data_IF_805327239229
#
_entry.id   IF_805327239229
#
_cell.length_a   1.000
_cell.length_b   1.000
_cell.length_c   1.000
_cell.angle_alpha   90.00
_cell.angle_beta   90.00
_cell.angle_gamma   90.00
#
_symmetry.space_group_name_H-M   'P 1'
#
loop_
_entity.id
_entity.type
_entity.pdbx_description
1 polymer ?
#
# COMPACT_ATOMS: atom_id res chain seq x y z
N UNK A 1 -5.92 4.15 -10.08
CA UNK A 1 -5.78 4.33 -8.22
C UNK A 1 -6.11 5.34 -8.22
N UNK A 2 -5.80 6.63 -8.25
CA UNK A 2 -6.41 8.01 -7.59
C UNK A 2 -8.42 8.04 -8.25
N UNK A 3 -8.73 7.60 -9.15
CA UNK A 3 -10.43 7.95 -9.07
C UNK A 3 -10.90 6.85 -8.13
N UNK A 4 -10.28 5.77 -7.74
CA UNK A 4 -10.93 5.32 -7.09
C UNK A 4 -10.96 5.42 -5.52
N UNK A 5 -9.70 5.87 -5.14
CA UNK A 5 -9.73 6.35 -3.87
C UNK A 5 -10.32 7.88 -3.41
N UNK A 6 -10.85 8.65 -4.57
CA UNK A 6 -11.08 9.79 -4.66
C UNK A 6 -12.67 9.37 -4.79
N UNK A 7 -13.01 8.63 -5.51
CA UNK A 7 -14.70 8.18 -5.14
C UNK A 7 -14.65 7.30 -4.02
N UNK A 8 -14.20 6.92 -3.50
CA UNK A 8 -14.45 5.99 -2.17
C UNK A 8 -14.48 6.75 -1.29
N UNK A 9 -13.29 7.84 -1.13
CA UNK A 9 -12.98 8.40 0.19
C UNK A 9 -14.18 9.25 0.52
N UNK A 10 -15.23 9.73 -0.46
CA UNK A 10 -16.53 10.64 -0.39
C UNK A 10 -17.57 9.58 0.48
N UNK A 11 -17.20 8.54 0.42
CA UNK A 11 -18.75 7.64 0.42
C UNK A 11 -18.14 6.75 2.09
N UNK A 12 -17.17 6.65 2.19
CA UNK A 12 -16.47 5.77 3.26
C UNK A 12 -15.75 6.20 4.24
N UNK A 13 -15.44 6.15 5.39
CA UNK A 13 -14.70 6.92 5.85
C UNK A 13 -13.16 6.43 5.96
N UNK A 14 -11.87 6.83 6.34
CA UNK A 14 -10.89 6.90 5.84
C UNK A 14 -10.14 5.53 6.86
N UNK A 15 -10.62 5.21 8.04
CA UNK A 15 -10.30 3.97 8.31
C UNK A 15 -10.83 3.03 7.46
N UNK A 16 -11.79 2.94 7.05
CA UNK A 16 -12.56 1.41 6.80
C UNK A 16 -11.65 1.56 5.48
N UNK A 17 -11.37 2.48 4.36
CA UNK A 17 -10.67 2.74 3.22
C UNK A 17 -9.02 2.04 3.42
N UNK A 18 -8.24 2.37 4.49
CA UNK A 18 -7.35 1.89 4.76
C UNK A 18 -7.24 0.56 4.91
N UNK A 19 -7.91 0.05 6.06
CA UNK A 19 -8.29 -1.12 6.41
C UNK A 19 -8.74 -2.11 4.74
N UNK A 20 -9.25 -1.97 4.43
CA UNK A 20 -9.64 -2.40 2.67
C UNK A 20 -8.56 -2.48 2.26
N UNK A 21 -7.59 -1.37 2.11
CA UNK A 21 -6.62 -1.01 0.91
C UNK A 21 -5.23 -2.16 1.45
N UNK A 22 -5.28 -2.35 2.61
CA UNK A 22 -4.23 -3.29 3.26
C UNK A 22 -4.45 -4.43 3.04
N UNK A 23 -5.69 -5.04 2.24
CA UNK A 23 -5.61 -6.38 2.06
C UNK A 23 -4.93 -6.50 0.52
N UNK A 24 -4.09 -5.65 0.03
CA UNK A 24 -3.38 -5.76 -0.86
C UNK A 24 -2.28 -7.16 -0.79
N UNK A 25 -1.41 -7.42 0.58
CA UNK A 25 -0.72 -7.79 0.57
C UNK A 25 -1.18 -9.76 0.60
N UNK A 26 -2.62 -10.02 0.89
CA UNK A 26 -3.43 -11.09 0.72
C UNK A 26 -3.49 -11.27 -0.55
N UNK A 27 -3.67 -10.28 -1.46
CA UNK A 27 -3.45 -10.88 -2.99
C UNK A 27 -2.44 -11.13 -3.51
N UNK A 28 -1.47 -10.31 -2.63
CA UNK A 28 0.07 -10.74 -3.07
C UNK A 28 0.29 -12.09 -3.30
N UNK A 29 -0.26 -12.90 -2.26
CA UNK A 29 -0.01 -14.29 -1.78
C UNK A 29 -0.84 -14.67 -3.04
N UNK A 30 -1.81 -14.75 -3.41
CA UNK A 30 -2.94 -15.39 -3.97
C UNK A 30 -1.88 -15.26 -5.56
N UNK A 31 -1.63 -14.05 -5.92
CA UNK A 31 -1.03 -13.63 -7.55
C UNK A 31 0.69 -13.93 -7.66
N UNK A 32 1.88 -14.12 -6.41
CA UNK A 32 2.82 -14.70 -6.49
C UNK A 32 2.56 -16.35 -6.67
N UNK A 33 1.77 -17.17 -6.03
CA UNK A 33 1.29 -18.54 -5.97
C UNK A 33 1.14 -18.86 -7.77
N UNK A 34 -0.04 -17.91 -8.05
CA UNK A 34 -0.20 -18.10 -9.89
C UNK A 34 0.96 -17.82 -10.46
N UNK A 35 1.32 -16.84 -10.33
CA UNK A 35 1.74 -16.07 -11.82
C UNK A 35 3.42 -15.78 -11.73
N UNK A 36 3.67 -15.65 -10.54
CA UNK A 36 4.92 -16.10 -10.09
C UNK A 36 5.48 -17.32 -9.83
N UNK A 37 4.53 -18.09 -9.83
CA UNK A 37 5.01 -19.88 -9.11
C UNK A 37 6.08 -20.21 -7.77
N UNK A 38 6.05 -18.66 -7.22
CA UNK A 38 6.80 -18.45 -6.21
C UNK A 38 6.27 -19.46 -5.06
N UNK A 39 7.16 -19.87 -4.30
CA UNK A 39 6.64 -20.98 -3.06
C UNK A 39 6.18 -20.20 -2.08
N UNK A 40 5.62 -20.20 -1.49
CA UNK A 40 4.80 -19.79 -0.18
C UNK A 40 4.69 -20.73 0.67
N UNK A 41 5.69 -20.40 2.18
CA UNK A 41 6.18 -20.74 3.24
C UNK A 41 4.45 -20.53 4.11
N UNK A 42 4.71 -21.46 4.92
CA UNK A 42 3.57 -21.21 5.54
C UNK A 42 3.68 -19.99 7.02
N UNK A 43 5.16 -19.73 6.88
CA UNK A 43 5.62 -18.83 7.95
C UNK A 43 5.46 -17.37 7.46
N UNK A 44 5.37 -17.45 6.03
CA UNK A 44 4.82 -16.05 5.29
C UNK A 44 3.85 -15.85 5.32
N UNK A 45 3.07 -16.92 5.11
CA UNK A 45 1.46 -17.12 5.28
C UNK A 45 0.97 -16.58 6.40
N UNK A 46 1.54 -16.67 7.50
CA UNK A 46 1.00 -16.63 9.03
C UNK A 46 1.64 -15.11 9.34
N UNK A 47 2.64 -14.31 8.56
CA UNK A 47 3.27 -13.42 8.78
C UNK A 47 2.28 -12.54 7.97
N UNK A 48 2.13 -12.32 6.71
CA UNK A 48 1.24 -11.68 6.34
C UNK A 48 -0.53 -11.45 7.11
N UNK A 49 -1.00 -12.73 7.64
CA UNK A 49 -2.14 -12.53 8.45
C UNK A 49 -2.36 -12.27 9.68
N UNK A 50 -1.19 -12.31 10.45
CA UNK A 50 -0.77 -11.72 11.35
C UNK A 50 -0.15 -10.02 11.37
N UNK A 51 -0.02 -9.58 10.41
CA UNK A 51 0.39 -8.09 9.53
C UNK A 51 -0.80 -7.27 9.66
N UNK A 52 -1.69 -8.31 8.71
CA UNK A 52 -3.80 -7.42 8.67
C UNK A 52 -3.90 -7.20 9.84
N UNK A 53 -4.13 -8.76 11.10
CA UNK A 53 -4.85 -8.47 12.15
C UNK A 53 -4.26 -7.32 12.73
N UNK A 54 -3.26 -7.39 13.01
CA UNK A 54 -2.52 -6.12 13.22
C UNK A 54 -2.96 -4.66 12.96
N UNK A 55 -3.06 -4.62 11.69
CA UNK A 55 -3.58 -3.80 10.68
C UNK A 55 -5.50 -3.17 11.56
N UNK A 56 -6.31 -4.60 11.31
CA UNK A 56 -7.23 -4.25 11.81
C UNK A 56 -7.21 -4.01 13.67
N UNK A 57 -6.47 -3.86 14.37
CA UNK A 57 -6.11 -3.77 15.66
C UNK A 57 -5.89 -2.10 16.13
N UNK A 58 -4.87 -1.33 15.04
CA UNK A 58 -4.87 -0.19 15.04
C UNK A 58 -5.90 0.97 14.42
N UNK A 59 -5.98 0.47 12.86
CA UNK A 59 -7.25 1.13 12.19
C UNK A 59 -8.41 0.76 13.20
N UNK A 60 -9.23 0.04 13.76
CA UNK A 60 -10.28 0.10 14.32
C UNK A 60 -11.18 0.39 12.82
N UNK A 61 -11.38 0.07 12.14
CA UNK A 61 -12.60 -0.12 11.33
C UNK A 61 -14.02 -0.04 11.97
N UNK A 62 -15.12 1.17 11.61
CA UNK A 62 -16.09 0.98 11.83
C UNK A 62 -17.31 0.05 11.22
N UNK A 63 -16.98 -1.13 10.34
CA UNK A 63 -18.13 -1.49 9.57
C UNK A 63 -19.60 -1.69 9.93
N UNK A 64 -19.90 -0.98 10.28
CA UNK A 64 -21.39 -0.96 10.74
C UNK A 64 -22.74 -1.53 9.59
N UNK A 65 -22.19 -1.06 8.46
CA UNK A 65 -23.14 -1.54 7.18
C UNK A 65 -22.47 -1.94 5.94
N UNK A 66 -22.79 -2.68 4.99
CA UNK A 66 -22.21 -3.00 3.96
C UNK A 66 -22.28 -1.77 3.22
N UNK A 67 -21.22 -1.57 2.56
CA UNK A 67 -21.01 -0.21 1.20
C UNK A 67 -20.28 -0.89 0.28
N UNK A 68 -21.24 -1.03 -0.96
CA UNK A 68 -20.45 -1.66 -2.42
C UNK A 68 -19.33 -0.92 -2.22
N UNK A 69 -19.08 0.60 -2.05
CA UNK A 69 -17.62 1.23 -1.85
C UNK A 69 -16.59 0.30 -1.54
N UNK A 70 -16.86 -0.80 -1.16
CA UNK A 70 -15.68 -1.39 0.16
C UNK A 70 -15.34 -2.58 -1.27
N UNK A 71 -16.49 -2.81 -2.14
CA UNK A 71 -15.76 -4.21 -3.35
C UNK A 71 -14.71 -2.62 -3.97
N UNK A 72 -15.19 -1.86 -4.38
CA UNK A 72 -13.80 -0.55 -5.14
C UNK A 72 -13.12 -0.39 -4.44
N UNK A 73 -12.72 -0.49 -3.34
CA UNK A 73 -11.62 -0.17 -2.58
C UNK A 73 -11.37 -1.60 -2.73
N UNK A 74 -11.20 -2.90 -2.50
CA UNK A 74 -10.90 -4.09 -2.87
C UNK A 74 -10.22 -4.66 -4.28
N UNK A 75 -11.30 -4.07 -4.89
CA UNK A 75 -10.60 -4.21 -6.51
C UNK A 75 -9.75 -3.70 -6.71
N UNK A 76 -9.40 -2.19 -5.93
CA UNK A 76 -8.21 -1.03 -6.06
C UNK A 76 -6.69 -1.57 -5.54
N UNK A 77 -7.48 -2.38 -4.52
CA UNK A 77 -6.19 -2.89 -3.85
C UNK A 77 -5.62 -4.46 -4.65
N UNK A 78 -6.88 -4.92 -5.25
CA UNK A 78 -6.00 -6.32 -6.43
C UNK A 78 -5.49 -5.51 -7.28
N UNK A 79 -6.00 -4.69 -8.27
CA UNK A 79 -5.03 -3.62 -9.17
C UNK A 79 -3.84 -3.47 -8.96
N UNK A 80 -3.53 -2.99 -7.83
CA UNK A 80 -2.15 -2.63 -7.23
C UNK A 80 -1.04 -3.91 -7.08
N UNK A 81 -1.99 -4.80 -6.70
CA UNK A 81 -1.43 -6.41 -6.58
C UNK A 81 -1.00 -6.37 -7.95
N UNK A 82 -1.63 -6.53 -9.09
CA UNK A 82 -1.13 -6.52 -10.60
C UNK A 82 -0.05 -6.18 -11.23
N UNK A 83 0.06 -4.79 -10.84
CA UNK A 83 0.73 -3.84 -11.13
C UNK A 83 2.12 -4.45 -11.09
N UNK A 84 2.05 -4.43 -9.56
CA UNK A 84 3.25 -4.83 -9.29
C UNK A 84 3.98 -6.44 -9.07
N UNK A 85 3.35 -7.29 -9.53
CA UNK A 85 3.90 -8.42 -9.92
C UNK A 85 4.09 -8.21 -11.65
N UNK A 86 3.56 -7.49 -12.53
CA UNK A 86 3.99 -6.95 -13.75
C UNK A 86 5.45 -6.54 -13.83
N UNK A 87 5.26 -5.50 -13.11
CA UNK A 87 6.86 -5.33 -12.78
C UNK A 87 7.72 -6.09 -12.38
N UNK A 88 7.61 -7.17 -11.30
CA UNK A 88 8.70 -8.03 -10.88
C UNK A 88 9.00 -8.84 -11.64
N UNK A 89 7.83 -9.95 -12.50
CA UNK A 89 7.96 -10.55 -13.81
C UNK A 89 8.57 -10.19 -14.94
N UNK A 90 8.63 -8.72 -14.98
CA UNK A 90 9.56 -8.41 -16.32
C UNK A 90 10.82 -7.44 -16.29
N UNK A 91 11.13 -7.52 -14.89
CA UNK A 91 12.20 -6.53 -14.32
C UNK A 91 12.97 -6.82 -15.17
N UNK A 92 13.61 -7.55 -15.97
CA UNK A 92 14.85 -7.37 -17.02
C UNK A 92 14.34 -7.25 -18.22
N UNK A 93 13.66 -6.63 -18.70
CA UNK A 93 12.99 -6.00 -19.84
C UNK A 93 12.30 -4.44 -19.89
N UNK A 94 12.18 -3.77 -18.63
CA UNK A 94 11.71 -2.67 -18.14
C UNK A 94 12.45 -1.85 -17.24
N UNK A 95 12.85 -0.52 -17.51
CA UNK A 95 13.78 -0.06 -16.66
C UNK A 95 12.55 0.91 -15.82
N UNK A 96 13.17 0.94 -13.95
CA UNK A 96 11.47 1.67 -13.13
C UNK A 96 11.79 2.91 -13.72
N UNK A 97 12.70 3.42 -14.17
CA UNK A 97 12.61 5.13 -13.93
C UNK A 97 11.31 5.06 -15.26
N UNK A 98 11.63 4.02 -16.72
CA UNK A 98 10.52 4.13 -17.80
C UNK A 98 9.15 3.78 -17.13
N UNK A 99 8.67 2.81 -16.03
CA UNK A 99 7.56 2.49 -15.75
C UNK A 99 7.13 3.70 -15.50
N UNK A 100 7.92 4.07 -14.14
CA UNK A 100 7.36 5.72 -13.23
C UNK A 100 6.85 6.60 -13.91
N UNK A 101 7.63 6.98 -14.67
CA UNK A 101 7.57 7.76 -15.86
C UNK A 101 5.94 7.81 -16.48
N UNK A 102 6.16 6.79 -18.03
CA UNK A 102 4.64 5.90 -18.09
C UNK A 102 3.41 6.08 -17.35
N UNK A 103 3.69 5.42 -16.32
CA UNK A 103 2.44 5.23 -15.13
C UNK A 103 2.44 6.73 -14.63
N UNK A 104 3.10 7.49 -14.52
CA UNK A 104 2.65 9.16 -14.07
C UNK A 104 2.11 9.65 -15.15
N UNK A 105 2.24 9.91 -16.09
CA UNK A 105 2.41 10.31 -17.36
C UNK A 105 0.66 10.79 -17.60
N UNK A 106 0.34 9.47 -17.68
CA UNK A 106 -1.14 9.01 -17.60
C UNK A 106 -2.30 9.49 -16.99
N UNK A 107 -1.59 9.63 -15.51
CA UNK A 107 -2.69 10.28 -14.25
C UNK A 107 -2.47 11.65 -14.45
N UNK A 108 -1.24 12.50 -14.83
CA UNK A 108 -1.18 13.64 -14.95
C UNK A 108 -1.62 14.42 -15.90
N UNK A 109 -1.89 13.94 -17.25
CA UNK A 109 -2.64 14.05 -18.29
C UNK A 109 -4.07 14.20 -17.85
N UNK A 110 -4.67 13.21 -17.39
CA UNK A 110 -5.64 13.17 -16.95
C UNK A 110 -6.34 14.13 -15.57
N UNK A 111 -5.60 14.77 -15.04
CA UNK A 111 -5.60 15.03 -13.86
C UNK A 111 -5.61 16.65 -14.40
N UNK A 112 -5.09 17.05 -15.34
CA UNK A 112 -4.55 18.13 -16.17
C UNK A 112 -5.73 18.67 -16.72
N UNK A 113 -6.23 17.90 -17.64
CA UNK A 113 -7.62 17.88 -17.94
C UNK A 113 -8.86 19.00 -17.41
N UNK A 114 -8.92 17.97 -16.46
CA UNK A 114 -9.99 18.29 -15.00
C UNK A 114 -9.69 19.49 -14.06
N UNK A 115 -8.72 19.47 -13.88
CA UNK A 115 -7.83 21.28 -13.62
C UNK A 115 -8.19 22.20 -14.47
N UNK A 116 -8.36 21.79 -16.09
CA UNK A 116 -8.22 22.86 -16.58
C UNK A 116 -9.92 23.32 -17.16
N UNK A 117 -10.70 22.19 -16.56
CA UNK A 117 -12.53 22.49 -16.59
C UNK A 117 -12.67 23.47 -15.27
N UNK A 118 -12.26 23.03 -14.32
CA UNK A 118 -12.52 23.59 -13.18
C UNK A 118 -11.47 23.90 -12.09
N UNK A 119 -10.81 25.25 -12.51
CA UNK A 119 -9.17 25.94 -12.04
C UNK A 119 -9.48 26.39 -10.29
N UNK A 120 -8.84 25.34 -9.69
CA UNK A 120 -8.88 26.07 -8.12
C UNK A 120 -8.65 26.89 -7.84
N UNK A 121 -8.67 27.96 -7.17
CA UNK A 121 -8.09 28.59 -6.75
C UNK A 121 -7.22 28.72 -5.21
N UNK A 122 -6.45 28.34 -5.24
CA UNK A 122 -5.29 28.09 -3.80
C UNK A 122 -4.23 29.06 -3.43
N UNK A 123 -4.41 28.84 -2.52
CA UNK A 123 -3.30 30.51 -1.65
C UNK A 123 -1.96 29.75 -1.84
N UNK A 124 -0.80 30.83 -2.33
CA UNK A 124 0.79 30.69 -2.24
C UNK A 124 1.06 29.06 -1.22
N UNK A 125 0.68 29.34 -0.21
CA UNK A 125 1.26 28.95 1.22
C UNK A 125 1.14 26.99 0.95
N UNK A 126 -0.69 27.06 0.41
CA UNK A 126 -1.51 25.66 0.12
C UNK A 126 -0.65 25.05 -1.09
N UNK A 127 -0.23 25.92 -2.23
CA UNK A 127 0.48 25.15 -3.04
C UNK A 127 1.68 24.79 -2.98
N UNK A 128 2.62 25.66 -1.92
CA UNK A 128 3.87 25.40 -1.51
C UNK A 128 3.58 23.77 -1.08
N UNK A 129 2.55 23.77 0.04
CA UNK A 129 2.92 22.53 0.88
C UNK A 129 2.35 21.28 -0.33
N UNK A 130 1.36 21.58 -1.10
CA UNK A 130 1.11 20.31 -1.88
C UNK A 130 2.37 20.10 -2.76
N UNK A 131 3.33 20.68 -3.09
CA UNK A 131 4.67 20.96 -4.10
C UNK A 131 5.36 19.66 -3.52
N UNK A 132 5.75 20.24 -2.14
CA UNK A 132 6.61 19.78 -1.30
C UNK A 132 6.14 18.50 -0.47
N UNK A 133 4.72 17.91 -0.74
CA UNK A 133 4.23 16.55 -0.22
C UNK A 133 4.50 15.75 -1.39
N UNK A 134 3.59 16.46 -2.82
CA UNK A 134 3.89 15.56 -3.95
C UNK A 134 5.27 15.17 -4.27
N UNK A 135 6.43 15.81 -3.96
CA UNK A 135 7.87 15.35 -4.00
C UNK A 135 7.72 14.17 -3.27
N UNK A 136 7.64 14.46 -2.21
CA UNK A 136 7.64 13.09 -1.25
C UNK A 136 7.14 11.29 -1.38
N UNK A 137 5.81 12.33 -1.75
CA UNK A 137 4.77 11.27 -2.29
C UNK A 137 5.13 10.55 -3.57
N UNK A 138 5.71 11.08 -4.82
CA UNK A 138 6.57 10.63 -5.60
C UNK A 138 7.68 9.75 -5.33
N UNK A 139 8.99 10.87 -4.79
CA UNK A 139 10.17 9.60 -3.97
C UNK A 139 9.42 8.49 -3.58
N UNK A 140 8.49 8.38 -2.85
CA UNK A 140 8.02 7.32 -2.33
C UNK A 140 7.75 6.14 -2.70
N UNK A 141 6.83 6.42 -4.31
CA UNK A 141 6.30 5.30 -5.29
C UNK A 141 7.60 5.16 -6.31
N UNK A 142 8.31 6.06 -6.48
CA UNK A 142 9.47 5.37 -7.03
C UNK A 142 10.20 4.27 -6.49
N UNK A 143 10.56 4.37 -4.87
CA UNK A 143 11.35 3.48 -4.18
C UNK A 143 10.56 2.31 -4.31
N UNK A 144 9.25 2.42 -3.96
CA UNK A 144 8.05 1.04 -3.74
C UNK A 144 8.16 -0.14 -5.10
N UNK A 145 8.41 0.79 -6.29
CA UNK A 145 8.33 0.72 -7.91
C UNK A 145 9.22 0.05 -8.13
N UNK A 146 10.81 -0.06 -7.28
CA UNK A 146 12.07 -0.53 -7.49
C UNK A 146 12.17 -1.72 -6.72
N UNK A 147 11.83 -1.23 -5.07
CA UNK A 147 11.54 -2.53 -4.34
C UNK A 147 10.70 -3.66 -5.35
N UNK A 148 9.67 -3.38 -5.52
CA UNK A 148 8.88 -4.64 -6.25
C UNK A 148 9.72 -5.07 -7.28
N UNK A 149 10.25 -4.12 -8.35
CA UNK A 149 10.68 -4.59 -9.33
C UNK A 149 12.34 -5.51 -8.79
N UNK A 150 12.71 -5.20 -8.02
CA UNK A 150 14.49 -6.17 -7.73
C UNK A 150 13.67 -7.03 -6.92
N UNK A 151 12.63 -7.44 -6.13
CA UNK A 151 11.97 -8.40 -5.10
C UNK A 151 12.16 -9.43 -5.80
N UNK A 152 12.15 -10.19 -6.99
CA UNK A 152 12.61 -11.28 -7.67
C UNK A 152 11.76 -12.40 -6.70
N UNK A 153 12.27 -12.97 -6.05
CA UNK A 153 11.99 -14.32 -5.24
C UNK A 153 11.02 -14.01 -3.78
N UNK A 154 11.39 -12.58 -3.54
CA UNK A 154 10.94 -12.22 -2.31
C UNK A 154 9.37 -11.29 -2.42
N UNK A 155 9.08 -11.37 -3.17
CA UNK A 155 7.90 -10.58 -3.85
C UNK A 155 6.33 -10.66 -2.48
N UNK A 156 5.96 -12.02 -2.39
CA UNK A 156 5.25 -12.42 -0.57
C UNK A 156 6.26 -11.36 0.16
N UNK A 157 7.22 -11.17 0.32
CA UNK A 157 7.68 -10.92 1.83
C UNK A 157 7.71 -9.37 1.63
N UNK A 158 8.01 -8.77 0.49
CA UNK A 158 8.36 -7.51 0.30
C UNK A 158 6.45 -7.06 1.21
N UNK A 159 5.36 -7.51 0.60
CA UNK A 159 4.10 -6.68 1.13
C UNK A 159 4.04 -7.02 2.52
N UNK A 160 4.72 -8.14 3.45
CA UNK A 160 4.55 -7.84 4.87
C UNK A 160 4.79 -6.42 5.24
N UNK A 161 5.94 -5.90 4.52
CA UNK A 161 6.43 -4.40 4.68
C UNK A 161 5.52 -2.91 4.34
N UNK A 162 4.81 -3.65 3.99
CA UNK A 162 3.96 -2.26 3.22
C UNK A 162 3.02 -2.48 4.59
N UNK A 163 2.70 -2.91 5.32
CA UNK A 163 1.91 -3.02 6.61
C UNK A 163 2.56 -1.94 7.95
N UNK A 164 3.94 -1.43 7.56
CA UNK A 164 4.84 -0.57 8.77
C UNK A 164 4.33 0.78 8.64
N UNK A 165 3.50 0.93 6.95
CA UNK A 165 3.18 2.34 6.76
C UNK A 165 2.30 2.92 8.00
N UNK A 166 1.37 2.10 8.46
CA UNK A 166 0.30 2.21 9.53
C UNK A 166 1.29 2.69 10.77
N UNK A 167 2.35 1.94 11.10
CA UNK A 167 3.08 2.16 12.21
C UNK A 167 3.32 3.13 12.11
N UNK A 168 4.25 3.84 10.70
CA UNK A 168 4.93 5.39 10.80
C UNK A 168 3.81 6.17 11.45
N UNK A 169 2.20 5.88 10.34
CA UNK A 169 1.25 7.08 10.44
C UNK A 169 0.98 7.17 11.68
N UNK A 170 0.50 6.33 12.59
CA UNK A 170 0.72 6.19 13.94
C UNK A 170 1.62 6.91 15.07
N UNK A 171 2.61 6.66 14.77
CA UNK A 171 3.80 7.45 15.03
C UNK A 171 3.81 8.65 14.98
N UNK A 172 3.29 9.69 13.68
CA UNK A 172 3.19 10.74 13.26
C UNK A 172 1.68 11.48 13.69
N UNK A 173 0.70 10.56 14.02
CA UNK A 173 -0.50 11.06 14.55
C UNK A 173 0.02 11.56 15.88
N UNK A 174 0.79 10.07 16.77
CA UNK A 174 1.03 11.31 18.26
C UNK A 174 1.78 12.21 18.09
N UNK A 175 2.92 12.34 17.37
CA UNK A 175 3.88 13.26 17.47
C UNK A 175 3.11 14.54 16.90
N UNK A 176 2.79 14.58 15.88
CA UNK A 176 2.15 16.20 15.54
C UNK A 176 0.77 16.47 15.51
N UNK A 177 -0.32 15.27 15.50
CA UNK A 177 -2.00 15.61 15.70
C UNK A 177 -2.25 15.21 17.50
N UNK A 178 -0.99 14.82 18.51
CA UNK A 178 -1.08 14.35 19.65
C UNK A 178 -2.52 13.36 20.26
N UNK A 179 -2.43 12.32 18.79
CA UNK A 179 -3.49 11.67 18.98
C UNK A 179 -3.09 10.69 20.02
N UNK A 180 -3.65 10.00 20.85
CA UNK A 180 -3.66 8.91 21.60
C UNK A 180 -4.24 7.39 21.00
N UNK A 181 -3.59 6.79 21.12
CA UNK A 181 -3.54 4.87 20.71
C UNK A 181 -4.05 4.51 21.81
N UNK A 182 -5.02 3.71 21.58
CA UNK A 182 -5.50 2.17 23.15
C UNK A 182 -4.37 1.58 23.34
N UNK A 183 -4.73 0.55 23.90
CA UNK A 183 -3.78 -0.51 24.61
C UNK A 183 -3.83 -1.44 23.13
N UNK A 184 -5.54 -1.65 22.19
CA UNK A 184 -5.34 -2.73 21.26
C UNK A 184 -4.18 -2.12 20.30
N UNK A 185 -4.54 -1.03 19.96
CA UNK A 185 -3.76 -0.24 18.73
C UNK A 185 -2.09 -0.29 18.95
N UNK A 186 -1.71 -0.38 20.37
CA UNK A 186 0.29 -0.66 20.64
C UNK A 186 0.23 -2.43 20.08
N UNK A 187 -0.82 -2.92 20.48
CA UNK A 187 -0.94 -4.56 20.28
C UNK A 187 -0.72 -4.94 19.02
N UNK A 188 -1.80 -3.77 18.46
CA UNK A 188 -1.75 -3.84 16.57
C UNK A 188 -0.49 -3.28 15.92
N UNK A 189 0.22 -2.65 16.31
CA UNK A 189 1.44 -2.13 16.05
C UNK A 189 2.71 -2.98 16.21
N UNK A 190 2.65 -3.78 17.12
CA UNK A 190 3.80 -4.90 17.74
C UNK A 190 3.24 -6.43 16.94
N UNK A 191 2.01 -6.19 16.27
CA UNK A 191 2.01 -7.79 15.71
C UNK A 191 2.64 -7.04 13.96
N UNK A 192 2.29 -5.72 13.50
CA UNK A 192 2.85 -5.26 12.26
C UNK A 192 4.39 -5.96 12.23
N UNK A 193 4.94 -4.86 12.91
CA UNK A 193 6.37 -5.45 13.42
C UNK A 193 7.02 -6.65 13.53
N UNK A 194 6.36 -7.42 14.11
CA UNK A 194 6.93 -9.23 14.01
C UNK A 194 6.43 -9.32 13.04
N UNK A 195 5.69 -9.29 11.98
CA UNK A 195 5.17 -9.91 10.49
C UNK A 195 6.04 -9.45 10.06
N UNK A 196 6.85 -8.54 9.91
CA UNK A 196 7.82 -7.77 8.84
C UNK A 196 9.03 -8.40 9.24
N UNK A 197 9.44 -8.60 10.41
CA UNK A 197 10.47 -8.86 11.14
C UNK A 197 10.82 -10.37 10.78
N UNK A 198 9.78 -11.80 10.78
CA UNK A 198 9.55 -12.94 10.70
C UNK A 198 9.59 -13.40 8.87
N UNK A 199 8.98 -12.32 8.40
CA UNK A 199 8.49 -12.38 6.91
C UNK A 199 9.89 -12.77 5.88
N UNK A 200 11.20 -12.26 6.32
CA UNK A 200 12.22 -11.84 5.18
C UNK A 200 12.79 -12.74 5.50
N UNK A 201 13.73 -13.81 6.73
CA UNK A 201 13.95 -15.40 7.28
C UNK A 201 13.30 -16.12 6.73
N UNK A 202 11.93 -16.24 6.92
CA UNK A 202 11.10 -17.68 6.79
C UNK A 202 11.11 -17.85 5.52
N UNK A 203 11.38 -16.76 4.35
CA UNK A 203 11.38 -16.89 2.83
C UNK A 203 12.77 -17.71 2.12
N UNK A 204 14.03 -16.74 3.10
CA UNK A 204 15.11 -17.11 2.84
C UNK A 204 15.48 -18.75 3.39
N UNK A 205 14.94 -19.04 4.31
CA UNK A 205 15.30 -20.53 4.61
C UNK A 205 14.46 -21.37 3.46
N UNK A 206 13.53 -21.08 2.66
CA UNK A 206 12.46 -21.46 1.81
C UNK A 206 13.72 -21.36 0.75
N UNK A 207 14.39 -20.57 -0.22
CA UNK A 207 14.94 -20.78 -0.74
C UNK A 207 16.23 -21.51 -0.63
N UNK A 208 16.73 -21.73 0.56
CA UNK A 208 18.14 -22.19 0.63
C UNK A 208 17.88 -24.02 0.89
N UNK A 209 16.62 -24.37 1.24
CA UNK A 209 16.05 -25.74 1.31
C UNK A 209 15.42 -26.35 -0.04
#
# INVERSE_FOLDING_TARGET
MPFITFVTLKNITLPEYTTLNMSAPIFAILMALIFLKEKINIYIFLSILSGFLGVLFVVQPGFENFNIYFLLVLFGAFLITITTIILNKYNNTTSTLGFFIYAGLVVHIISWFFFLLDPLKISFNIFLFITIASIFINLAIFLSTYAFQTSQKYYASIFCLVYLQIVWSSIIGIIFFKEYLNFVAYLGAFLIVLSGIFSIPAQKKQLNG
#
